data_IF_964274726249
#
_entry.id   IF_964274726249
#
_cell.length_a   1.000
_cell.length_b   1.000
_cell.length_c   1.000
_cell.angle_alpha   90.00
_cell.angle_beta   90.00
_cell.angle_gamma   90.00
#
_symmetry.space_group_name_H-M   'P 1'
#
loop_
_entity.id
_entity.type
_entity.pdbx_description
1 polymer ?
#
# COMPACT_ATOMS: atom_id res chain seq x y z
N UNK A 1 14.56 -56.15 -7.22
CA UNK A 1 14.97 -55.03 -6.46
C UNK A 1 14.74 -53.57 -7.05
N UNK A 2 13.79 -53.25 -6.57
CA UNK A 2 13.28 -51.44 -6.94
C UNK A 2 13.34 -50.46 -5.94
N UNK A 3 14.78 -50.03 -5.78
CA UNK A 3 14.85 -49.18 -4.28
C UNK A 3 14.21 -48.02 -4.80
N UNK A 4 13.20 -47.62 -4.06
CA UNK A 4 12.62 -46.16 -3.92
C UNK A 4 13.36 -45.23 -4.00
N UNK A 5 13.55 -43.89 -4.74
CA UNK A 5 14.22 -42.92 -5.21
C UNK A 5 13.98 -41.88 -4.31
N UNK A 6 14.87 -41.48 -3.41
CA UNK A 6 14.54 -40.80 -2.27
C UNK A 6 13.67 -39.72 -2.95
N UNK A 7 12.33 -39.51 -2.31
CA UNK A 7 11.65 -38.07 -2.91
C UNK A 7 12.37 -37.05 -2.20
N UNK A 8 12.57 -36.13 -3.13
CA UNK A 8 13.14 -34.53 -2.87
C UNK A 8 12.07 -34.40 -1.72
N UNK A 9 12.54 -33.67 -0.70
CA UNK A 9 11.22 -33.15 0.06
C UNK A 9 10.87 -31.78 -0.21
N UNK A 10 9.09 -32.05 -0.27
CA UNK A 10 8.36 -31.56 -0.65
C UNK A 10 7.69 -29.90 0.11
N UNK A 11 8.79 -29.60 0.69
CA UNK A 11 9.01 -28.74 1.48
C UNK A 11 9.09 -27.57 0.87
N UNK A 12 7.94 -26.46 1.28
CA UNK A 12 8.16 -24.78 0.76
C UNK A 12 9.91 -24.93 0.58
N UNK A 13 10.45 -23.77 -0.39
CA UNK A 13 11.53 -24.11 -0.80
C UNK A 13 12.24 -22.94 0.00
N UNK A 14 13.25 -22.85 0.69
CA UNK A 14 14.25 -21.20 1.29
C UNK A 14 13.27 -20.13 0.45
N UNK A 15 13.21 -20.39 -0.59
CA UNK A 15 13.09 -19.12 -1.71
C UNK A 15 11.21 -18.33 -1.19
N UNK A 16 10.68 -19.23 -0.66
CA UNK A 16 9.42 -19.17 -0.62
C UNK A 16 9.15 -18.33 0.58
N UNK A 17 9.66 -18.18 1.62
CA UNK A 17 10.00 -17.25 3.19
C UNK A 17 10.93 -16.30 2.31
N UNK A 18 11.05 -15.75 1.46
CA UNK A 18 11.90 -14.22 1.20
C UNK A 18 10.76 -13.39 1.30
N UNK A 19 10.54 -12.32 1.87
CA UNK A 19 9.79 -11.25 1.31
C UNK A 19 9.49 -10.90 0.06
N UNK A 20 8.44 -11.15 -0.37
CA UNK A 20 7.96 -10.53 -1.50
C UNK A 20 8.27 -8.90 -1.65
N UNK A 21 9.60 -8.96 -2.77
CA UNK A 21 9.78 -7.55 -2.68
C UNK A 21 8.73 -6.31 -3.59
N UNK A 22 8.19 -5.66 -2.74
CA UNK A 22 7.22 -4.65 -3.24
C UNK A 22 7.55 -3.51 -2.65
N UNK A 23 7.33 -2.43 -3.83
CA UNK A 23 7.70 -1.14 -3.54
C UNK A 23 7.09 -0.46 -2.94
N UNK A 24 6.70 -0.43 -1.64
CA UNK A 24 5.35 -0.09 -0.66
C UNK A 24 5.57 1.38 -0.82
N UNK A 25 6.80 2.02 -1.04
CA UNK A 25 6.67 3.34 -1.75
C UNK A 25 6.23 3.51 -2.85
N UNK A 26 5.89 3.32 -3.90
CA UNK A 26 5.13 3.54 -5.06
C UNK A 26 3.54 2.87 -4.99
N UNK A 27 3.29 2.08 -4.01
CA UNK A 27 2.08 2.05 -3.62
C UNK A 27 1.46 3.00 -3.47
N UNK A 28 2.32 3.50 -2.26
CA UNK A 28 1.74 4.91 -1.16
C UNK A 28 1.70 5.94 -2.13
N UNK A 29 2.43 6.07 -2.96
CA UNK A 29 2.72 7.14 -3.60
C UNK A 29 1.26 7.18 -4.83
N UNK A 30 0.93 5.79 -5.84
CA UNK A 30 -0.16 6.09 -6.27
C UNK A 30 -1.34 5.58 -5.18
N UNK A 31 -1.50 5.54 -3.93
CA UNK A 31 -2.52 5.74 -3.43
C UNK A 31 -2.85 7.06 -2.82
N UNK A 32 -1.70 8.17 -2.36
CA UNK A 32 -1.83 9.19 -2.34
C UNK A 32 -2.00 9.64 -3.32
N UNK A 33 -1.67 9.58 -4.62
CA UNK A 33 -1.60 10.43 -6.01
C UNK A 33 -3.60 10.20 -5.77
N UNK A 34 -4.07 9.30 -6.20
CA UNK A 34 -5.90 8.88 -6.17
C UNK A 34 -6.52 9.70 -5.37
N UNK A 35 -6.12 9.57 -4.36
CA UNK A 35 -6.85 10.59 -3.09
C UNK A 35 -6.66 11.82 -3.18
N UNK A 36 -5.34 12.83 -3.96
CA UNK A 36 -5.84 13.86 -4.19
C UNK A 36 -6.65 14.29 -5.30
N UNK A 37 -6.93 13.53 -6.30
CA UNK A 37 -7.67 13.31 -7.78
C UNK A 37 -8.82 13.15 -6.70
N UNK A 38 -8.92 12.31 -6.15
CA UNK A 38 -10.66 12.51 -5.33
C UNK A 38 -10.93 13.82 -4.74
N UNK A 39 -10.17 14.27 -3.58
CA UNK A 39 -10.34 15.77 -3.18
C UNK A 39 -10.41 16.43 -4.26
N UNK A 40 -9.58 16.95 -5.14
CA UNK A 40 -10.10 18.08 -6.63
C UNK A 40 -11.64 17.79 -6.93
N UNK A 41 -11.63 16.23 -7.24
CA UNK A 41 -12.59 15.81 -7.58
C UNK A 41 -13.98 16.37 -7.09
N UNK A 42 -14.05 16.39 -5.69
CA UNK A 42 -15.30 16.73 -4.80
C UNK A 42 -15.14 18.11 -4.86
N UNK A 43 -14.18 18.81 -4.27
CA UNK A 43 -14.31 20.21 -4.41
C UNK A 43 -14.63 20.65 -5.78
N UNK A 44 -14.33 20.52 -6.85
CA UNK A 44 -14.52 20.58 -8.11
C UNK A 44 -16.38 20.71 -8.54
N UNK A 45 -16.74 19.75 -7.82
CA UNK A 45 -17.99 19.23 -8.06
C UNK A 45 -19.06 19.34 -6.77
N UNK A 46 -19.87 20.91 -6.31
CA UNK A 46 -20.67 20.78 -5.29
C UNK A 46 -21.28 19.89 -5.06
N UNK A 47 -21.93 19.50 -6.25
CA UNK A 47 -22.95 18.29 -5.93
C UNK A 47 -22.53 17.28 -4.68
N UNK A 48 -21.30 16.92 -5.17
CA UNK A 48 -20.37 15.72 -4.21
C UNK A 48 -20.51 15.90 -2.61
N UNK A 49 -20.32 17.23 -2.25
CA UNK A 49 -20.64 17.64 -0.97
C UNK A 49 -21.82 18.41 -0.76
N UNK A 50 -22.60 18.69 -1.54
CA UNK A 50 -24.38 19.13 -0.90
C UNK A 50 -24.72 18.13 -0.31
N UNK A 51 -25.70 18.62 0.38
CA UNK A 51 -26.70 17.48 0.97
C UNK A 51 -26.75 17.10 2.09
N UNK A 52 -25.74 16.91 3.06
CA UNK A 52 -25.39 16.41 4.19
C UNK A 52 -23.91 15.44 3.86
N UNK A 53 -23.43 15.48 2.67
CA UNK A 53 -22.30 14.65 2.13
C UNK A 53 -20.56 15.49 2.57
N UNK A 54 -20.91 16.35 3.13
CA UNK A 54 -19.98 17.05 4.01
C UNK A 54 -18.51 16.37 4.14
N UNK A 55 -19.09 14.64 4.78
CA UNK A 55 -17.94 13.88 5.20
C UNK A 55 -17.14 13.32 3.74
N UNK A 56 -17.41 13.51 2.53
CA UNK A 56 -17.33 12.60 1.47
C UNK A 56 -15.38 13.73 1.27
N UNK A 57 -15.45 15.16 1.38
CA UNK A 57 -14.21 15.95 1.45
C UNK A 57 -13.40 15.46 2.33
N UNK A 58 -14.00 14.75 3.97
CA UNK A 58 -12.95 15.28 5.07
C UNK A 58 -12.34 13.67 4.55
N UNK A 59 -12.89 12.60 4.27
CA UNK A 59 -12.13 11.24 3.65
C UNK A 59 -11.21 11.34 3.16
N UNK A 60 -11.48 12.22 1.83
CA UNK A 60 -10.43 12.58 0.91
C UNK A 60 -9.26 13.34 1.37
N UNK A 61 -9.04 13.85 2.50
CA UNK A 61 -8.20 14.98 3.24
C UNK A 61 -7.51 13.80 3.95
N UNK A 62 -8.37 12.69 5.06
CA UNK A 62 -7.93 11.85 5.82
C UNK A 62 -7.12 10.83 4.67
N UNK A 63 -7.19 10.46 3.56
CA UNK A 63 -6.43 9.29 2.47
C UNK A 63 -5.74 10.33 2.33
N UNK A 64 -5.56 11.51 1.54
CA UNK A 64 -3.94 11.90 1.44
C UNK A 64 -3.22 12.64 2.32
N UNK A 65 -3.64 12.85 3.34
CA UNK A 65 -2.64 13.22 4.81
C UNK A 65 -2.17 11.57 5.27
N UNK A 66 -2.92 10.62 5.20
CA UNK A 66 -1.95 9.52 5.87
C UNK A 66 -1.25 8.70 4.13
N UNK A 67 -1.77 9.32 3.08
CA UNK A 67 -0.88 8.94 2.25
C UNK A 67 0.43 9.53 2.42
N UNK A 68 0.32 10.65 2.40
CA UNK A 68 1.28 11.39 2.49
C UNK A 68 2.61 11.26 3.21
N UNK A 69 1.69 10.81 5.01
CA UNK A 69 2.61 10.65 6.19
C UNK A 69 2.92 9.56 5.54
N UNK A 70 2.39 8.52 5.36
CA UNK A 70 3.40 7.10 5.33
C UNK A 70 4.34 7.17 3.98
N UNK A 71 4.48 8.19 2.73
CA UNK A 71 5.59 8.38 1.77
C UNK A 71 6.49 8.83 2.71
N UNK A 72 6.07 10.58 3.48
CA UNK A 72 6.95 10.65 4.25
C UNK A 72 8.01 9.71 5.42
N UNK A 73 7.40 8.63 5.89
CA UNK A 73 7.40 7.52 7.00
C UNK A 73 8.47 6.78 6.52
N UNK A 74 8.25 6.57 4.66
CA UNK A 74 9.03 4.92 4.37
C UNK A 74 10.33 5.89 3.74
N UNK A 75 10.15 6.99 3.28
CA UNK A 75 11.10 7.60 2.61
C UNK A 75 11.98 8.39 3.48
N UNK A 76 12.04 8.71 4.62
CA UNK A 76 12.79 8.92 5.81
C UNK A 76 13.57 8.01 6.35
N UNK A 77 13.46 6.42 6.28
CA UNK A 77 14.11 5.38 6.42
C UNK A 77 13.56 4.35 7.54
N UNK A 78 12.18 4.96 8.28
CA UNK A 78 12.15 3.95 9.04
C UNK A 78 11.06 2.80 8.42
N UNK A 79 10.83 2.90 7.36
CA UNK A 79 10.03 1.54 6.96
C UNK A 79 10.60 0.76 6.22
N UNK A 80 12.30 0.55 5.91
CA UNK A 80 12.89 -0.34 5.88
C UNK A 80 13.69 -1.08 7.08
N UNK A 81 13.77 -1.70 7.56
CA UNK A 81 14.36 -2.58 8.66
C UNK A 81 15.63 -3.38 8.25
N UNK A 82 16.48 -2.39 7.91
CA UNK A 82 17.80 -2.72 7.39
C UNK A 82 18.60 -3.03 8.40
N UNK A 83 17.73 -3.43 9.59
CA UNK A 83 18.01 -3.93 10.78
C UNK A 83 17.49 -5.29 11.28
N UNK A 84 17.46 -6.03 10.85
CA UNK A 84 17.11 -7.17 11.35
C UNK A 84 18.08 -8.52 9.95
#
# INVERSE_FOLDING_TARGET
MNEPTPEEPTGPSADDLLPVKVDVLRVVEIGTALWVIALVSTLVIPALHGDGRDWWPWTCVAGAVLGSLGWVYIKRGRGNASAA
#
